data_IF_790557343751
#
_entry.id   IF_790557343751
#
_cell.length_a   1.000
_cell.length_b   1.000
_cell.length_c   1.000
_cell.angle_alpha   90.00
_cell.angle_beta   90.00
_cell.angle_gamma   90.00
#
_symmetry.space_group_name_H-M   'P 1'
#
loop_
_entity.id
_entity.type
_entity.pdbx_description
1 polymer ?
#
# COMPACT_ATOMS: atom_id res chain seq x y z
N UNK A 1 -61.35 11.54 -18.64
CA UNK A 1 -60.61 12.24 -17.92
C UNK A 1 -59.91 11.11 -16.82
N UNK A 2 -58.79 10.41 -17.67
CA UNK A 2 -58.45 9.35 -16.34
C UNK A 2 -56.95 8.83 -17.13
N UNK A 3 -55.79 9.07 -16.28
CA UNK A 3 -54.61 8.32 -16.74
C UNK A 3 -53.14 8.82 -16.10
N UNK A 4 -53.49 10.10 -15.15
CA UNK A 4 -52.25 10.55 -14.32
C UNK A 4 -51.51 9.98 -13.11
N UNK A 5 -52.47 9.45 -12.42
CA UNK A 5 -52.04 9.10 -11.08
C UNK A 5 -50.82 8.20 -11.16
N UNK A 6 -51.12 7.17 -12.16
CA UNK A 6 -50.29 5.73 -11.71
C UNK A 6 -48.96 5.91 -12.31
N UNK A 7 -48.28 6.80 -13.41
CA UNK A 7 -46.94 7.07 -13.82
C UNK A 7 -46.47 8.19 -12.51
N UNK A 8 -46.94 8.35 -12.05
CA UNK A 8 -45.98 9.29 -10.86
C UNK A 8 -45.55 8.62 -9.53
N UNK A 9 -46.48 7.50 -9.14
CA UNK A 9 -46.31 6.32 -7.95
C UNK A 9 -44.83 5.77 -8.18
N UNK A 10 -44.68 5.55 -9.62
CA UNK A 10 -44.14 4.36 -9.95
C UNK A 10 -42.59 4.75 -9.94
N UNK A 11 -42.63 6.21 -10.83
CA UNK A 11 -41.59 6.65 -10.91
C UNK A 11 -40.86 7.07 -9.44
N UNK A 12 -41.99 8.18 -8.58
CA UNK A 12 -41.62 7.97 -7.47
C UNK A 12 -40.51 6.68 -6.43
N UNK A 13 -40.87 5.76 -6.64
CA UNK A 13 -40.89 4.37 -6.11
C UNK A 13 -39.17 4.10 -6.71
N UNK A 14 -39.38 3.95 -7.97
CA UNK A 14 -38.01 3.49 -8.57
C UNK A 14 -36.83 4.50 -8.44
N UNK A 15 -37.50 5.75 -8.37
CA UNK A 15 -36.05 7.21 -7.60
C UNK A 15 -35.79 6.77 -6.35
N UNK A 16 -36.69 6.57 -4.85
CA UNK A 16 -36.38 6.34 -3.77
C UNK A 16 -35.38 4.35 -3.78
N UNK A 17 -35.45 3.63 -4.80
CA UNK A 17 -34.84 2.47 -4.87
C UNK A 17 -33.37 2.43 -5.41
N UNK A 18 -33.13 3.73 -6.48
CA UNK A 18 -32.05 4.10 -6.92
C UNK A 18 -31.39 4.77 -6.08
N UNK A 19 -31.69 5.48 -5.03
CA UNK A 19 -31.30 6.66 -4.00
C UNK A 19 -31.27 5.32 -3.17
N UNK A 20 -31.80 4.61 -2.30
CA UNK A 20 -31.30 3.68 -1.22
C UNK A 20 -30.42 2.67 -1.97
N UNK A 21 -30.42 2.15 -3.20
CA UNK A 21 -29.14 1.32 -3.47
C UNK A 21 -27.93 2.12 -3.78
N UNK A 22 -28.14 3.07 -4.42
CA UNK A 22 -26.54 4.22 -4.02
C UNK A 22 -26.08 4.60 -2.38
N UNK A 23 -27.14 4.63 -1.67
CA UNK A 23 -26.77 5.01 -0.08
C UNK A 23 -26.05 3.52 0.25
N UNK A 24 -26.62 2.33 0.13
CA UNK A 24 -26.44 0.98 0.26
C UNK A 24 -24.94 1.07 0.14
N UNK A 25 -24.81 0.86 -1.17
CA UNK A 25 -23.33 1.25 -2.05
C UNK A 25 -22.06 1.85 -1.93
N UNK A 26 -22.61 3.48 -0.83
CA UNK A 26 -21.61 4.19 -0.46
C UNK A 26 -21.44 3.66 0.91
N UNK A 27 -22.07 3.22 1.55
CA UNK A 27 -22.19 2.71 3.18
C UNK A 27 -21.14 1.15 2.75
N UNK A 28 -21.41 0.71 2.04
CA UNK A 28 -20.57 -0.62 1.92
C UNK A 28 -19.36 -0.61 1.07
N UNK A 29 -19.30 0.06 0.13
CA UNK A 29 -18.19 0.01 -0.64
C UNK A 29 -16.84 1.00 -0.17
N UNK A 30 -16.29 0.94 1.10
CA UNK A 30 -15.64 1.84 2.02
C UNK A 30 -14.65 1.45 1.73
N UNK A 31 -13.69 2.03 1.00
CA UNK A 31 -11.70 2.06 0.88
C UNK A 31 -11.33 2.01 2.11
N UNK A 32 -10.81 0.51 2.63
CA UNK A 32 -9.98 0.26 3.91
C UNK A 32 -8.37 0.66 3.42
N UNK A 33 -7.36 1.40 3.85
CA UNK A 33 -6.10 1.54 3.40
C UNK A 33 -5.75 -0.03 3.99
N UNK A 34 -4.72 -0.73 2.82
CA UNK A 34 -3.57 -2.13 3.69
C UNK A 34 -2.76 -1.94 4.57
N UNK A 35 -2.54 -2.49 5.40
CA UNK A 35 -1.34 -2.70 6.22
C UNK A 35 -0.80 -3.54 5.94
N UNK A 36 0.63 -2.75 6.37
CA UNK A 36 1.87 -3.31 5.55
C UNK A 36 2.65 -3.70 7.05
N UNK A 37 3.05 -4.78 6.76
CA UNK A 37 4.18 -5.42 8.48
C UNK A 37 5.82 -5.76 7.90
N UNK A 38 6.78 -5.27 8.26
CA UNK A 38 8.06 -6.39 8.50
C UNK A 38 7.55 -7.45 8.94
N UNK A 39 8.08 -8.82 8.23
CA UNK A 39 7.73 -9.93 9.23
C UNK A 39 9.14 -10.29 9.52
N UNK A 40 10.08 -10.51 8.24
CA UNK A 40 11.52 -10.83 8.41
C UNK A 40 12.24 -9.70 7.91
N UNK A 41 13.31 -9.37 8.86
CA UNK A 41 14.41 -8.91 8.02
C UNK A 41 16.12 -9.64 9.06
N UNK A 42 16.69 -9.60 7.81
CA UNK A 42 18.74 -10.09 7.95
C UNK A 42 19.32 -9.40 7.50
N UNK A 43 20.32 -8.92 8.02
CA UNK A 43 21.87 -8.14 7.20
C UNK A 43 22.70 -9.09 7.90
N UNK A 44 23.44 -9.48 6.86
CA UNK A 44 24.48 -10.62 6.67
C UNK A 44 25.89 -10.18 6.03
N UNK A 45 26.88 -10.65 6.56
CA UNK A 45 28.05 -10.17 6.31
C UNK A 45 28.46 -11.97 5.57
N UNK A 46 28.45 -11.66 3.90
CA UNK A 46 29.10 -12.79 3.44
C UNK A 46 30.70 -12.46 3.55
N UNK A 47 31.79 -13.61 4.27
CA UNK A 47 32.83 -13.65 4.60
C UNK A 47 33.39 -14.41 3.36
N UNK A 48 32.52 -15.57 2.33
CA UNK A 48 33.49 -16.59 1.52
C UNK A 48 33.85 -15.82 0.09
N UNK A 49 34.41 -14.42 -0.11
CA UNK A 49 35.31 -13.92 -0.86
C UNK A 49 36.82 -14.22 -0.45
N UNK A 50 37.13 -15.19 -0.41
CA UNK A 50 38.66 -15.35 -0.28
C UNK A 50 39.79 -14.37 -0.71
N UNK A 51 40.31 -13.58 -0.70
CA UNK A 51 41.66 -12.43 -1.23
C UNK A 51 41.59 -11.22 -0.80
N UNK A 52 40.73 -10.48 -0.08
CA UNK A 52 41.38 -9.58 0.70
C UNK A 52 40.77 -9.02 2.34
N UNK A 53 41.33 -8.91 3.74
CA UNK A 53 40.32 -8.31 4.36
C UNK A 53 39.83 -7.22 4.57
N UNK A 54 38.66 -7.01 4.26
CA UNK A 54 37.70 -6.11 4.12
C UNK A 54 36.65 -6.15 2.74
N UNK A 55 37.14 -7.38 2.40
CA UNK A 55 35.62 -7.25 1.00
C UNK A 55 34.51 -8.19 1.14
N UNK A 56 33.93 -8.43 2.39
CA UNK A 56 32.92 -8.97 2.66
C UNK A 56 32.00 -8.38 2.03
N UNK A 57 30.73 -9.27 0.81
CA UNK A 57 29.74 -8.36 0.82
C UNK A 57 28.22 -8.37 1.37
N UNK A 58 27.96 -7.60 1.99
CA UNK A 58 26.80 -7.39 3.00
C UNK A 58 25.40 -7.86 2.19
N UNK A 59 24.74 -8.54 2.75
CA UNK A 59 23.73 -8.60 1.76
C UNK A 59 22.44 -8.75 2.92
N UNK A 60 21.48 -7.88 2.55
CA UNK A 60 20.47 -7.21 3.50
C UNK A 60 19.36 -7.88 2.67
N UNK A 61 18.39 -8.80 3.40
CA UNK A 61 16.98 -9.75 2.85
C UNK A 61 15.40 -9.32 4.24
N UNK A 62 14.82 -9.24 3.61
CA UNK A 62 13.39 -8.77 4.38
C UNK A 62 12.44 -9.30 3.34
N UNK A 63 11.22 -9.63 4.58
CA UNK A 63 10.11 -10.23 4.25
C UNK A 63 8.60 -9.21 4.51
N UNK A 64 8.38 -8.64 3.51
CA UNK A 64 7.37 -7.64 4.17
C UNK A 64 6.03 -8.26 3.46
N UNK A 65 4.60 -8.64 4.67
CA UNK A 65 3.65 -8.66 4.78
C UNK A 65 3.04 -7.57 4.22
N UNK A 66 1.60 -7.59 3.40
CA UNK A 66 0.72 -6.79 2.67
C UNK A 66 -0.89 -7.58 3.20
N UNK A 67 -1.65 -6.91 3.95
CA UNK A 67 -2.96 -7.05 4.52
C UNK A 67 -4.45 -6.28 3.60
N UNK A 68 -4.64 -6.82 2.66
CA UNK A 68 -5.98 -6.15 2.49
C UNK A 68 -7.00 -6.71 3.49
N UNK A 69 -7.78 -5.47 3.80
CA UNK A 69 -8.89 -5.63 4.94
C UNK A 69 -10.27 -5.28 4.15
N UNK A 70 -10.09 -5.06 3.01
CA UNK A 70 -11.28 -4.50 2.12
C UNK A 70 -12.31 -5.96 2.05
N UNK A 71 -13.45 -6.24 2.28
CA UNK A 71 -14.35 -7.04 2.60
C UNK A 71 -14.65 -7.79 0.48
N UNK A 72 -14.91 -6.03 -0.05
CA UNK A 72 -15.85 -6.51 -1.31
C UNK A 72 -14.61 -5.94 -2.47
N UNK A 73 -13.20 -5.19 -1.66
CA UNK A 73 -12.31 -4.43 -2.82
C UNK A 73 -11.11 -5.24 -2.78
N UNK A 74 -10.80 -5.57 -3.98
CA UNK A 74 -9.77 -5.79 -4.50
C UNK A 74 -8.10 -4.66 -4.62
N UNK A 75 -7.11 -4.88 -4.56
CA UNK A 75 -5.92 -3.73 -4.32
C UNK A 75 -5.25 -4.30 -4.98
N UNK A 76 -4.63 -3.14 -6.26
CA UNK A 76 -3.54 -2.68 -7.24
C UNK A 76 -2.24 -2.25 -6.81
N UNK A 77 -1.73 -2.58 -6.12
CA UNK A 77 0.22 -2.32 -5.95
C UNK A 77 0.73 -1.89 -7.16
N UNK A 78 1.01 -0.60 -6.87
CA UNK A 78 2.16 -0.84 -7.72
C UNK A 78 3.78 -0.80 -7.29
N UNK A 79 4.63 -0.63 -7.95
CA UNK A 79 5.95 -1.18 -7.43
C UNK A 79 6.42 -0.60 -6.15
N UNK A 80 7.09 -1.65 -5.01
CA UNK A 80 6.95 -0.74 -4.05
C UNK A 80 8.39 -0.57 -3.54
N UNK A 81 8.68 0.83 -4.06
CA UNK A 81 10.02 1.22 -3.93
C UNK A 81 10.25 1.21 -2.25
N UNK A 82 11.57 -0.14 -2.12
CA UNK A 82 11.99 0.07 -0.07
C UNK A 82 13.08 0.49 -0.23
N UNK A 83 13.36 1.48 0.61
CA UNK A 83 15.10 1.98 1.31
C UNK A 83 15.26 1.84 2.55
N UNK A 84 16.26 1.10 2.58
CA UNK A 84 16.80 0.80 4.35
C UNK A 84 18.15 2.12 4.14
N UNK A 85 18.27 2.61 5.67
CA UNK A 85 18.83 3.77 6.30
C UNK A 85 19.23 3.78 7.51
N UNK A 86 20.41 3.95 7.70
CA UNK A 86 21.06 4.02 9.04
C UNK A 86 20.54 5.82 9.58
N UNK A 87 20.63 5.68 11.53
CA UNK A 87 20.95 6.78 11.83
C UNK A 87 22.35 8.20 11.33
N UNK A 88 21.97 9.16 11.13
CA UNK A 88 20.25 9.82 11.40
C UNK A 88 19.39 9.88 10.43
N UNK A 89 19.98 9.13 9.73
CA UNK A 89 18.45 8.25 8.49
C UNK A 89 18.01 9.28 7.48
N UNK A 90 19.32 9.82 6.75
CA UNK A 90 19.35 10.60 5.54
C UNK A 90 19.10 9.70 4.72
N UNK A 91 18.70 10.21 3.26
CA UNK A 91 18.88 9.70 2.49
C UNK A 91 20.29 9.16 1.89
N UNK A 92 21.25 9.73 1.75
CA UNK A 92 22.40 9.64 1.42
C UNK A 92 23.37 8.04 1.54
N UNK A 93 22.83 7.96 2.95
CA UNK A 93 23.24 7.02 3.27
C UNK A 93 22.06 5.42 3.40
N UNK A 94 21.45 5.42 2.14
CA UNK A 94 20.43 4.58 1.89
C UNK A 94 20.36 3.46 1.34
N UNK A 95 20.64 2.06 0.81
CA UNK A 95 20.32 0.75 0.21
C UNK A 95 18.51 0.96 -0.12
N UNK A 96 18.46 0.41 -1.66
CA UNK A 96 17.68 0.49 -1.93
C UNK A 96 16.78 -1.19 -2.47
N UNK A 97 15.45 -1.45 -2.71
CA UNK A 97 14.88 -2.77 -3.41
C UNK A 97 13.38 -1.91 -3.91
N UNK A 98 13.14 -2.89 -4.76
CA UNK A 98 12.09 -2.85 -5.54
C UNK A 98 11.18 -4.27 -5.47
N UNK A 99 10.20 -4.25 -5.19
CA UNK A 99 9.15 -5.53 -5.19
C UNK A 99 8.57 -4.87 -6.13
N UNK A 100 8.09 -6.00 -7.66
CA UNK A 100 7.20 -5.52 -8.69
C UNK A 100 5.41 -5.79 -7.66
N UNK A 101 5.10 -4.69 -8.76
CA UNK A 101 3.42 -4.29 -8.37
C UNK A 101 2.95 -5.80 -8.78
N UNK A 102 2.06 -5.69 -7.98
CA UNK A 102 0.45 -6.87 -8.02
C UNK A 102 -0.65 -6.55 -7.44
N UNK A 103 -1.61 -7.66 -7.76
CA UNK A 103 -3.23 -7.52 -7.30
C UNK A 103 -3.12 -8.41 -6.33
N UNK A 104 -3.97 -7.71 -5.11
CA UNK A 104 -4.14 -8.75 -4.05
C UNK A 104 -5.50 -8.75 -4.20
N UNK A 105 -6.40 -9.49 -4.12
CA UNK A 105 -7.91 -10.00 -3.74
C UNK A 105 -8.24 -9.52 -2.61
N UNK A 106 -9.42 -9.21 -2.53
CA UNK A 106 -10.51 -9.07 -1.39
C UNK A 106 -9.81 -10.05 0.08
N UNK A 107 -9.66 -9.40 1.29
CA UNK A 107 -9.74 -10.23 2.26
C UNK A 107 -8.27 -11.26 2.29
N UNK A 108 -7.79 -10.59 1.51
CA UNK A 108 -6.14 -11.89 0.72
C UNK A 108 -5.04 -10.77 1.79
N UNK A 109 -4.07 -11.98 2.13
CA UNK A 109 -2.67 -11.63 2.46
C UNK A 109 -1.70 -11.75 1.63
N UNK A 110 -0.79 -10.70 0.95
CA UNK A 110 0.58 -11.13 0.36
C UNK A 110 1.89 -11.00 1.24
N UNK A 111 2.56 -12.02 1.16
CA UNK A 111 3.97 -12.36 1.44
C UNK A 111 4.42 -11.59 0.31
N UNK A 112 5.79 -11.41 0.59
CA UNK A 112 6.70 -10.40 -0.47
C UNK A 112 8.35 -10.36 -0.06
N UNK A 113 8.86 -11.16 -0.32
CA UNK A 113 10.69 -11.10 0.00
C UNK A 113 11.10 -10.46 -1.33
N UNK A 114 12.78 -9.78 -0.61
CA UNK A 114 13.69 -8.96 -1.77
C UNK A 114 14.93 -9.17 -0.77
N UNK A 115 16.08 -8.69 -1.95
CA UNK A 115 17.34 -7.77 -1.32
C UNK A 115 17.15 -6.53 -1.54
N UNK A 116 18.09 -5.90 -0.07
CA UNK A 116 18.43 -4.90 -0.74
C UNK A 116 19.74 -4.40 -1.77
N UNK A 117 20.01 -3.73 -2.62
CA UNK A 117 21.14 -3.92 -3.63
C UNK A 117 21.98 -2.91 -2.35
N UNK A 118 22.79 -3.81 -1.65
CA UNK A 118 24.32 -2.30 -0.81
C UNK A 118 25.31 -2.38 -1.59
N UNK A 119 25.34 -2.17 -2.72
CA UNK A 119 26.66 -2.25 -3.71
C UNK A 119 27.00 -0.74 -4.02
N UNK A 120 25.61 0.25 -4.19
CA UNK A 120 26.09 1.11 -4.73
C UNK A 120 26.80 2.48 -4.42
N UNK A 121 27.97 2.82 -3.95
CA UNK A 121 28.72 3.47 -3.68
C UNK A 121 29.44 3.18 -2.75
N UNK A 122 31.08 3.47 -3.40
CA UNK A 122 32.40 2.78 -2.64
C UNK A 122 32.72 3.83 -1.11
N UNK A 123 31.82 4.64 -0.79
CA UNK A 123 31.71 5.34 0.22
C UNK A 123 31.03 5.11 1.29
N UNK A 124 29.57 4.16 0.95
CA UNK A 124 28.44 3.35 1.56
C UNK A 124 28.39 1.87 2.47
N UNK A 125 29.77 1.21 1.73
CA UNK A 125 30.09 -0.12 1.96
C UNK A 125 29.98 -0.16 3.69
N UNK A 126 31.44 0.66 3.98
CA UNK A 126 32.06 0.55 5.46
C UNK A 126 30.93 0.72 6.61
N UNK A 127 30.01 1.54 6.60
CA UNK A 127 28.65 1.77 7.54
C UNK A 127 28.01 0.72 7.27
N UNK A 128 27.99 -0.02 6.33
CA UNK A 128 26.87 -1.10 6.75
C UNK A 128 27.55 -2.75 7.22
N UNK A 129 28.57 -2.86 6.64
CA UNK A 129 29.91 -3.87 7.44
C UNK A 129 30.01 -4.06 9.16
N UNK A 130 29.97 -2.24 9.66
CA UNK A 130 30.17 -2.22 11.12
C UNK A 130 29.01 -2.16 11.48
N UNK A 131 27.53 -2.45 11.09
CA UNK A 131 26.61 -2.22 11.48
C UNK A 131 26.20 -3.86 11.58
N UNK A 132 26.71 -4.88 10.40
CA UNK A 132 26.14 -6.39 10.01
C UNK A 132 27.01 -6.89 11.47
N UNK A 133 27.75 -6.51 12.10
CA UNK A 133 28.49 -7.35 13.59
C UNK A 133 27.97 -7.11 14.97
N UNK A 134 26.92 -5.99 14.60
CA UNK A 134 26.84 -4.82 15.82
C UNK A 134 25.05 -4.65 16.03
N UNK A 135 24.72 -4.49 17.00
CA UNK A 135 23.62 -4.08 17.65
C UNK A 135 23.15 -2.80 16.99
N UNK A 136 22.40 -2.27 15.81
CA UNK A 136 21.52 -1.24 15.57
C UNK A 136 20.56 -1.03 14.71
N UNK A 137 20.02 0.43 15.33
CA UNK A 137 18.33 0.58 14.95
C UNK A 137 18.93 0.92 13.48
N UNK A 138 17.76 0.51 12.45
CA UNK A 138 18.08 0.89 10.98
C UNK A 138 16.51 1.47 10.79
N UNK A 139 16.39 2.03 9.89
CA UNK A 139 14.70 2.35 9.36
C UNK A 139 14.70 2.02 7.81
N UNK A 140 13.63 1.34 7.75
CA UNK A 140 12.89 0.88 6.40
C UNK A 140 11.87 2.14 6.22
N UNK A 141 11.88 2.37 4.85
CA UNK A 141 10.73 3.14 4.19
C UNK A 141 10.60 2.72 2.83
N UNK A 142 8.79 2.73 2.64
CA UNK A 142 8.35 2.25 1.87
C UNK A 142 7.65 3.11 0.80
N UNK A 143 7.65 3.44 0.02
CA UNK A 143 6.82 4.44 -1.10
C UNK A 143 6.33 3.52 -2.13
N UNK A 144 4.85 3.58 -2.29
CA UNK A 144 4.45 2.99 -2.95
C UNK A 144 3.01 3.85 -3.46
N UNK A 145 2.13 2.95 -4.53
CA UNK A 145 0.56 3.58 -4.57
C UNK A 145 -0.46 2.06 -4.92
N UNK A 146 -1.12 2.60 -4.59
CA UNK A 146 -2.44 1.61 -4.35
C UNK A 146 -3.68 2.36 -4.96
N UNK A 147 -4.32 1.05 -5.62
CA UNK A 147 -5.53 1.59 -7.00
C UNK A 147 -6.61 0.33 -6.29
N UNK A 148 -8.04 0.91 -5.50
CA UNK A 148 -8.80 0.01 -5.38
C UNK A 148 -9.58 -0.25 -6.23
N UNK A 149 -9.81 -1.44 -6.46
CA UNK A 149 -10.64 -2.85 -7.72
C UNK A 149 -12.12 -2.80 -6.72
N UNK A 150 -13.27 -2.31 -7.66
CA UNK A 150 -14.68 -2.89 -7.20
C UNK A 150 -15.17 -3.38 -8.53
N UNK A 151 -15.30 -4.63 -8.50
CA UNK A 151 -16.25 -5.30 -9.67
C UNK A 151 -15.37 -4.89 -10.76
N UNK A 152 -16.03 -3.68 -11.68
CA UNK A 152 -15.65 -3.47 -13.36
C UNK A 152 -15.26 -1.87 -12.60
N UNK A 153 -15.00 -1.41 -11.44
CA UNK A 153 -14.49 0.33 -11.41
C UNK A 153 -13.11 0.02 -10.69
N UNK A 154 -11.67 0.74 -11.20
CA UNK A 154 -10.94 0.69 -10.59
C UNK A 154 -10.86 2.60 -10.25
N UNK A 155 -10.24 2.57 -8.45
CA UNK A 155 -9.65 4.15 -8.17
C UNK A 155 -8.69 4.77 -9.10
N UNK A 156 -8.38 5.82 -8.66
CA UNK A 156 -7.41 6.63 -8.72
C UNK A 156 -6.13 5.85 -8.00
N UNK A 157 -5.06 6.22 -8.83
CA UNK A 157 -3.66 6.37 -7.97
C UNK A 157 -3.44 6.44 -6.10
N UNK A 158 -3.48 5.95 -5.73
CA UNK A 158 -3.27 6.83 -4.39
C UNK A 158 -1.83 6.44 -3.60
N UNK A 159 -1.47 7.31 -3.47
CA UNK A 159 0.13 6.93 -2.95
C UNK A 159 0.52 7.15 -1.46
N UNK A 160 1.41 6.21 -1.09
CA UNK A 160 1.41 5.52 0.28
C UNK A 160 2.85 5.48 0.39
N UNK A 161 3.48 6.06 1.67
CA UNK A 161 4.83 6.64 1.98
C UNK A 161 4.32 6.13 3.71
N UNK A 162 5.23 4.56 4.24
CA UNK A 162 5.30 4.24 5.54
C UNK A 162 6.87 3.76 5.93
N UNK A 163 7.27 3.81 6.98
CA UNK A 163 8.30 3.68 7.86
C UNK A 163 8.47 3.10 8.96
N UNK A 164 9.13 1.94 9.03
CA UNK A 164 9.09 1.18 10.41
C UNK A 164 10.83 1.13 10.64
N UNK A 165 11.11 1.10 12.31
CA UNK A 165 12.66 1.40 12.66
C UNK A 165 12.68 -0.09 12.88
N UNK A 166 13.91 -0.42 13.01
CA UNK A 166 14.32 -2.30 12.84
C UNK A 166 15.42 -2.22 13.67
N UNK A 167 15.28 -2.63 15.09
CA UNK A 167 16.27 -3.02 15.95
C UNK A 167 16.99 -4.69 15.36
N UNK A 168 18.49 -4.62 15.21
CA UNK A 168 19.23 -5.97 15.28
C UNK A 168 19.94 -6.10 16.29
N UNK A 169 20.10 -7.85 16.29
CA UNK A 169 21.06 -8.55 16.95
C UNK A 169 22.39 -8.44 16.20
N UNK A 170 23.25 -8.52 17.32
CA UNK A 170 25.03 -9.07 16.91
C UNK A 170 24.99 -10.08 15.54
N UNK A 171 23.69 -10.33 15.37
CA UNK A 171 23.85 -11.24 14.34
C UNK A 171 23.21 -10.92 13.06
N UNK A 172 22.86 -9.93 13.12
CA UNK A 172 22.04 -8.78 12.16
C UNK A 172 20.42 -8.93 11.73
N UNK A 173 20.07 -10.00 12.73
CA UNK A 173 18.51 -10.34 12.71
C UNK A 173 17.87 -9.81 12.97
N UNK A 174 16.52 -9.01 12.73
CA UNK A 174 15.23 -8.41 13.38
C UNK A 174 15.17 -9.07 15.24
N UNK A 175 15.78 -8.03 15.99
CA UNK A 175 15.42 -8.46 17.79
C UNK A 175 14.04 -8.78 17.82
N UNK A 176 12.82 -8.32 17.18
CA UNK A 176 11.75 -8.27 17.63
C UNK A 176 10.80 -9.64 17.30
N UNK A 177 10.57 -10.62 17.73
CA UNK A 177 10.05 -12.20 17.66
C UNK A 177 8.92 -11.56 16.88
N UNK A 178 7.46 -10.61 17.18
CA UNK A 178 6.58 -10.10 16.67
C UNK A 178 7.19 -9.21 14.79
N UNK A 179 5.88 -9.37 14.27
CA UNK A 179 6.02 -8.70 12.84
C UNK A 179 6.06 -7.00 13.47
N UNK A 180 6.64 -6.35 12.83
CA UNK A 180 6.76 -5.00 12.82
C UNK A 180 6.17 -4.40 12.01
N UNK A 181 4.53 -3.22 12.65
CA UNK A 181 3.94 -2.30 12.00
C UNK A 181 4.65 -1.25 11.33
N UNK A 182 4.22 -1.09 9.97
CA UNK A 182 4.86 -0.14 9.14
C UNK A 182 4.03 1.03 9.36
N UNK A 183 4.33 2.74 9.82
CA UNK A 183 3.61 3.78 10.18
C UNK A 183 3.76 4.73 9.01
N UNK A 184 2.68 6.03 8.71
CA UNK A 184 3.24 6.57 8.45
C UNK A 184 4.80 7.52 8.17
N UNK A 185 5.15 7.45 6.85
CA UNK A 185 6.93 7.97 6.99
C UNK A 185 6.44 9.58 6.44
N UNK A 186 5.63 9.66 5.74
CA UNK A 186 5.48 11.27 5.57
C UNK A 186 4.61 11.77 6.26
N UNK A 187 4.12 13.36 7.24
CA UNK A 187 3.21 14.11 7.49
C UNK A 187 2.04 13.68 6.64
N UNK A 188 0.89 13.56 6.83
CA UNK A 188 -0.29 12.89 5.80
C UNK A 188 -0.59 13.75 4.63
N UNK A 189 -0.46 13.59 3.94
CA UNK A 189 -0.74 14.05 2.51
C UNK A 189 -1.99 13.30 2.57
N UNK A 190 -3.17 13.51 2.95
CA UNK A 190 -4.69 13.30 2.69
C UNK A 190 -4.86 13.03 1.34
N UNK A 191 -4.77 11.60 0.82
CA UNK A 191 -5.01 11.55 -0.74
C UNK A 191 -6.80 11.32 -0.53
N UNK A 192 -7.44 12.40 -0.48
CA UNK A 192 -9.04 12.37 -0.32
C UNK A 192 -9.29 11.20 -1.73
N UNK A 193 -10.36 10.53 -0.86
CA UNK A 193 -10.90 9.63 -2.06
C UNK A 193 -12.09 10.12 -2.83
N UNK A 194 -12.11 10.66 -4.00
CA UNK A 194 -13.18 11.07 -4.90
C UNK A 194 -14.20 9.99 -4.73
N UNK A 195 -14.37 8.88 -4.45
CA UNK A 195 -14.80 8.22 -4.14
C UNK A 195 -16.55 8.47 -4.16
N UNK A 196 -16.75 9.21 -3.31
CA UNK A 196 -17.96 10.20 -3.06
C UNK A 196 -18.40 10.71 -3.73
N UNK A 197 -17.85 11.24 -5.01
CA UNK A 197 -18.64 12.07 -5.92
C UNK A 197 -19.12 11.42 -7.06
N UNK A 198 -18.12 10.36 -7.07
CA UNK A 198 -18.60 9.41 -8.95
C UNK A 198 -19.75 8.86 -8.80
N UNK A 199 -20.24 8.68 -7.51
CA UNK A 199 -22.00 8.04 -7.51
C UNK A 199 -22.71 8.56 -7.17
N UNK A 200 -22.93 10.04 -6.47
CA UNK A 200 -23.68 11.37 -7.30
C UNK A 200 -24.02 11.84 -8.78
N UNK A 201 -22.36 11.56 -9.43
CA UNK A 201 -22.70 11.84 -11.15
C UNK A 201 -23.74 10.91 -11.61
N UNK A 202 -23.10 9.43 -11.48
CA UNK A 202 -23.77 8.68 -11.89
C UNK A 202 -25.53 8.22 -11.93
N UNK A 203 -25.66 8.79 -10.58
CA UNK A 203 -27.28 9.26 -9.75
C UNK A 203 -27.28 10.20 -10.70
N UNK A 204 -27.21 10.96 -10.75
CA UNK A 204 -27.44 12.64 -11.73
C UNK A 204 -27.83 12.31 -12.97
N UNK A 205 -26.76 11.81 -13.26
CA UNK A 205 -26.73 10.85 -14.96
C UNK A 205 -27.79 9.71 -14.99
N UNK A 206 -28.38 8.97 -14.47
CA UNK A 206 -29.35 8.08 -14.74
C UNK A 206 -30.21 8.94 -14.39
N UNK A 207 -30.87 9.71 -13.24
CA UNK A 207 -31.77 10.92 -13.27
C UNK A 207 -31.85 11.90 -14.07
N UNK A 208 -30.96 12.40 -14.82
CA UNK A 208 -30.95 13.49 -15.77
C UNK A 208 -31.56 12.46 -17.76
N UNK A 209 -31.21 10.86 -17.56
CA UNK A 209 -31.35 10.68 -18.66
C UNK A 209 -32.93 9.82 -18.53
N UNK A 210 -32.82 9.90 -17.33
CA UNK A 210 -35.18 9.51 -17.15
C UNK A 210 -35.86 10.43 -17.78
N UNK A 211 -35.17 12.06 -17.43
CA UNK A 211 -36.11 13.33 -17.74
C UNK A 211 -35.91 13.56 -19.10
N UNK A 212 -34.56 13.16 -19.58
CA UNK A 212 -34.47 13.61 -21.27
C UNK A 212 -35.04 12.15 -21.98
N UNK A 213 -35.91 11.47 -21.81
CA UNK A 213 -36.59 10.63 -22.10
C UNK A 213 -38.02 10.75 -22.68
N UNK A 214 -38.54 11.30 -21.41
CA UNK A 214 -40.00 11.94 -21.76
C UNK A 214 -40.53 10.97 -20.99
N UNK A 215 -40.36 10.25 -20.35
CA UNK A 215 -41.00 8.80 -19.10
C UNK A 215 -41.58 9.39 -18.03
N UNK A 216 -41.62 10.47 -17.87
CA UNK A 216 -41.94 11.53 -16.92
C UNK A 216 -43.47 12.16 -16.85
#
# INVERSE_FOLDING_TARGET
>A
MSGSHGLCRFCLVFLLTIVFLALLFYLTYRPIKPRYYLTAFSLLLNSSSSSAPGAGAVVASFEVTIKNRNKELGVYHDDLGLSLSLPPFNYSSSATAVVPGFYQGHQRTASKAGFFNLSSSSSSKRPWAAVANGSAVLRIAVESAVRYKAVAWRSRRHRVSLAAQVAIDGEGKKTAEDRIRFHSGAPRVYCDVPFRHSIIAVVLVAFAALMLSGRL
#
